data_IF_972904507939
#
_entry.id   IF_972904507939
#
_cell.length_a   1.000
_cell.length_b   1.000
_cell.length_c   1.000
_cell.angle_alpha   90.00
_cell.angle_beta   90.00
_cell.angle_gamma   90.00
#
_symmetry.space_group_name_H-M   'P 1'
#
loop_
_entity.id
_entity.type
_entity.pdbx_description
1 polymer ?
#
# COMPACT_ATOMS: atom_id res chain seq x y z
N UNK A 1 13.64 -18.66 -5.48
CA UNK A 1 13.14 -17.63 -5.00
C UNK A 1 11.93 -17.51 -4.03
N UNK A 2 11.47 -17.03 -3.02
CA UNK A 2 10.83 -17.27 -2.02
C UNK A 2 9.43 -16.96 -3.08
N UNK A 3 8.19 -18.20 -3.04
CA UNK A 3 6.86 -17.52 -4.04
C UNK A 3 6.21 -16.70 -3.04
N UNK A 4 5.47 -15.26 -3.44
CA UNK A 4 4.53 -14.97 -2.74
C UNK A 4 2.99 -15.04 -2.67
N UNK A 5 2.60 -14.57 -1.34
CA UNK A 5 1.45 -14.91 -1.48
C UNK A 5 0.44 -13.22 -1.17
N UNK A 6 -0.62 -13.91 -1.65
CA UNK A 6 -1.13 -11.94 -1.72
C UNK A 6 -2.66 -12.57 -1.16
N UNK A 7 -2.16 -12.11 0.40
CA UNK A 7 -3.58 -12.99 1.55
C UNK A 7 -4.73 -12.33 1.38
N UNK A 8 -5.05 -11.66 0.53
CA UNK A 8 -6.39 -10.84 -0.22
C UNK A 8 -7.22 -11.65 -1.15
N UNK A 9 -6.66 -12.92 -0.94
CA UNK A 9 -6.72 -14.06 -2.47
C UNK A 9 -7.10 -15.05 -1.94
N UNK A 10 -7.54 -16.05 -2.53
CA UNK A 10 -6.94 -17.80 -2.07
C UNK A 10 -5.64 -17.76 -2.36
N UNK A 11 -5.14 -18.77 -1.55
CA UNK A 11 -3.34 -19.24 -2.06
C UNK A 11 -3.80 -20.75 -1.50
N UNK A 12 -3.92 -21.76 -2.38
CA UNK A 12 -3.90 -22.84 -2.24
C UNK A 12 -2.23 -23.92 -1.91
N UNK A 13 -2.51 -24.89 -1.28
CA UNK A 13 -1.29 -25.57 -1.07
C UNK A 13 -1.58 -26.86 -1.39
N UNK A 14 -1.29 -27.45 -2.42
CA UNK A 14 -1.49 -28.83 -2.67
C UNK A 14 -0.53 -29.91 -1.93
N UNK A 15 -0.95 -31.20 -1.79
CA UNK A 15 -0.16 -32.24 -0.81
C UNK A 15 -0.37 -33.26 -2.26
N UNK A 16 0.39 -33.74 -3.12
CA UNK A 16 0.26 -34.92 -3.63
C UNK A 16 1.29 -36.43 -2.90
N UNK A 17 0.96 -36.92 -3.11
CA UNK A 17 1.40 -38.68 -2.42
C UNK A 17 0.82 -39.79 -3.11
N UNK A 18 0.54 -40.71 -4.03
CA UNK A 18 0.51 -41.75 -4.08
C UNK A 18 0.15 -42.79 -2.45
N UNK A 19 -1.20 -42.90 -2.35
CA UNK A 19 -2.35 -43.63 -1.15
C UNK A 19 -1.90 -43.16 0.07
N UNK A 20 -1.65 -41.74 -0.14
CA UNK A 20 -1.87 -40.76 0.93
C UNK A 20 -3.29 -40.64 1.55
N UNK A 21 -3.12 -40.54 3.18
CA UNK A 21 -4.28 -40.94 3.97
C UNK A 21 -4.71 -39.65 4.49
N UNK A 22 -3.59 -39.54 5.06
CA UNK A 22 -3.69 -38.10 5.58
C UNK A 22 -2.78 -37.02 5.81
N UNK A 23 -2.89 -35.87 5.62
CA UNK A 23 -2.04 -34.47 5.64
C UNK A 23 -1.85 -33.81 6.38
N UNK A 24 -0.60 -33.12 7.72
CA UNK A 24 -0.42 -32.23 8.57
C UNK A 24 0.38 -30.93 7.89
N UNK A 25 -0.50 -30.08 8.24
CA UNK A 25 0.45 -29.00 7.80
C UNK A 25 0.67 -28.10 8.86
N UNK A 26 1.56 -27.60 9.15
CA UNK A 26 2.19 -27.00 10.07
C UNK A 26 2.77 -25.38 9.39
N UNK A 27 1.78 -24.57 10.24
CA UNK A 27 2.31 -22.96 9.23
C UNK A 27 3.10 -22.00 10.20
N UNK A 28 4.02 -21.50 10.63
CA UNK A 28 5.02 -20.40 10.93
C UNK A 28 5.04 -19.49 10.36
N UNK A 29 4.94 -18.40 10.74
CA UNK A 29 4.60 -17.04 10.38
C UNK A 29 5.19 -16.41 11.62
N UNK A 30 6.18 -15.51 10.67
CA UNK A 30 6.88 -14.34 11.45
C UNK A 30 7.09 -13.07 10.59
N UNK A 31 7.61 -12.04 11.26
CA UNK A 31 8.18 -10.83 10.38
C UNK A 31 9.93 -10.42 10.38
N UNK A 32 10.61 -10.10 9.54
CA UNK A 32 12.26 -9.74 9.57
C UNK A 32 12.53 -10.63 8.88
N UNK A 33 13.68 -11.01 8.66
CA UNK A 33 14.46 -12.12 7.75
C UNK A 33 14.20 -13.85 7.73
N UNK A 34 14.40 -13.87 6.64
CA UNK A 34 13.83 -15.79 6.31
C UNK A 34 14.70 -16.26 7.14
N UNK A 35 14.15 -17.48 8.05
CA UNK A 35 14.94 -18.73 8.14
C UNK A 35 14.32 -20.20 8.07
N UNK A 36 15.21 -20.67 6.90
CA UNK A 36 14.77 -21.99 6.80
C UNK A 36 14.43 -23.06 7.64
N UNK A 37 14.60 -23.11 8.63
CA UNK A 37 14.21 -23.89 9.75
C UNK A 37 13.11 -22.78 10.85
N UNK A 38 12.07 -22.69 10.91
CA UNK A 38 11.33 -21.80 11.62
C UNK A 38 11.50 -22.40 12.89
N UNK A 39 11.48 -21.46 14.29
CA UNK A 39 11.23 -22.07 15.46
C UNK A 39 10.25 -22.59 15.96
N UNK A 40 9.88 -23.14 16.75
CA UNK A 40 8.44 -23.61 17.56
C UNK A 40 7.76 -22.58 17.86
N UNK A 41 8.51 -21.58 18.25
CA UNK A 41 7.70 -19.98 18.70
C UNK A 41 6.85 -19.42 17.13
N UNK A 42 7.57 -19.76 16.69
CA UNK A 42 6.79 -18.98 15.00
C UNK A 42 5.60 -19.89 14.75
N UNK A 43 5.16 -21.27 15.34
CA UNK A 43 4.17 -22.36 14.71
C UNK A 43 2.90 -20.93 15.43
N UNK A 44 1.71 -21.07 13.95
CA UNK A 44 0.93 -20.44 14.63
C UNK A 44 -0.11 -21.20 14.15
N UNK A 45 -0.25 -22.17 13.51
CA UNK A 45 -1.29 -23.13 13.04
C UNK A 45 -0.48 -24.34 12.87
N UNK A 46 -1.98 -25.16 13.68
CA UNK A 46 -1.57 -27.01 12.80
C UNK A 46 -2.99 -27.43 12.19
N UNK A 47 -2.95 -28.01 11.00
CA UNK A 47 -4.18 -28.64 10.34
C UNK A 47 -3.98 -29.61 9.71
N UNK A 48 -4.72 -30.40 10.40
CA UNK A 48 -4.81 -31.63 9.49
C UNK A 48 -5.80 -32.36 8.91
N UNK A 49 -5.72 -32.63 7.08
CA UNK A 49 -7.43 -32.99 6.64
C UNK A 49 -6.20 -34.90 6.04
N UNK A 50 -8.11 -35.28 6.45
CA UNK A 50 -7.56 -36.42 4.89
C UNK A 50 -8.23 -36.55 4.35
N UNK A 51 -7.83 -37.44 3.17
CA UNK A 51 -7.93 -37.76 1.77
C UNK A 51 -9.50 -37.13 1.38
N UNK A 52 -9.74 -36.57 0.62
CA UNK A 52 -11.10 -36.85 0.21
C UNK A 52 -11.17 -37.27 -1.20
N UNK A 53 -10.15 -37.08 -2.43
CA UNK A 53 -9.93 -37.25 -3.36
C UNK A 53 -8.29 -38.20 -3.88
N UNK A 54 -8.55 -39.15 -4.42
CA UNK A 54 -7.54 -39.95 -4.30
C UNK A 54 -6.18 -39.27 -4.85
N UNK A 55 -4.70 -39.41 -4.16
CA UNK A 55 -3.64 -39.24 -4.84
C UNK A 55 -2.82 -37.61 -4.34
N UNK A 56 -4.26 -36.58 -3.64
CA UNK A 56 -3.89 -34.93 -2.84
C UNK A 56 -4.60 -34.58 -1.93
N UNK A 57 -4.48 -33.68 -1.31
CA UNK A 57 -5.33 -32.95 -0.51
C UNK A 57 -4.61 -31.16 -0.68
N UNK A 58 -5.71 -30.97 -0.05
CA UNK A 58 -5.25 -28.84 -0.57
C UNK A 58 -5.98 -28.27 0.73
N UNK A 59 -4.93 -27.72 0.96
CA UNK A 59 -4.94 -26.62 2.48
C UNK A 59 -5.12 -25.11 1.31
N UNK A 60 -6.21 -24.30 2.13
CA UNK A 60 -6.14 -23.20 2.03
C UNK A 60 -5.71 -22.28 3.07
N UNK A 61 -4.63 -21.22 2.66
CA UNK A 61 -3.74 -20.69 3.73
C UNK A 61 -3.57 -18.76 3.85
N UNK A 62 -4.48 -18.39 2.76
CA UNK A 62 -4.03 -17.28 2.86
C UNK A 62 -5.22 -16.06 4.21
N UNK A 63 -6.02 -16.66 4.38
CA UNK A 63 -6.77 -15.98 5.42
C UNK A 63 -6.14 -16.10 7.04
N UNK A 64 -5.72 -17.13 7.26
CA UNK A 64 -4.40 -17.56 8.31
C UNK A 64 -3.44 -16.49 8.15
N UNK A 65 -2.67 -16.28 7.03
CA UNK A 65 -1.72 -15.33 7.12
C UNK A 65 -2.24 -14.28 7.27
N UNK A 66 -3.59 -13.53 6.97
CA UNK A 66 -3.68 -12.31 7.04
C UNK A 66 -3.88 -11.93 8.36
N UNK A 67 -4.37 -12.82 9.19
CA UNK A 67 -3.74 -12.04 10.91
C UNK A 67 -2.92 -11.85 11.20
N UNK A 68 -2.12 -12.28 10.86
CA UNK A 68 -0.68 -11.71 11.07
C UNK A 68 0.49 -10.13 10.32
N UNK A 69 -0.84 -10.07 9.05
CA UNK A 69 -0.49 -8.64 8.27
C UNK A 69 -1.03 -7.51 8.85
N UNK A 70 -0.48 -6.66 10.12
CA UNK A 70 -1.05 -5.14 9.93
C UNK A 70 -0.21 -4.39 9.19
N UNK A 71 -0.89 -3.74 8.69
CA UNK A 71 -0.82 -2.41 7.66
C UNK A 71 -0.98 -1.13 8.72
N UNK A 72 0.56 -0.43 8.87
CA UNK A 72 -0.14 0.85 9.63
C UNK A 72 0.50 1.89 8.72
N UNK A 73 0.22 2.77 8.25
CA UNK A 73 0.94 4.12 8.34
C UNK A 73 0.95 5.57 8.64
N UNK A 74 2.01 6.00 9.40
CA UNK A 74 2.13 6.92 10.45
C UNK A 74 3.22 8.33 10.02
N UNK A 75 3.03 7.85 8.15
CA UNK A 75 3.72 8.89 7.22
C UNK A 75 4.96 7.95 6.78
N UNK A 76 5.40 7.03 7.83
CA UNK A 76 6.69 6.54 7.34
C UNK A 76 6.55 5.40 6.59
N UNK A 77 7.32 5.11 5.34
CA UNK A 77 7.36 3.98 4.53
C UNK A 77 8.27 2.71 5.08
N UNK A 78 7.41 1.34 5.73
CA UNK A 78 8.29 0.49 5.95
C UNK A 78 7.95 -0.60 5.35
N UNK A 79 8.55 -1.50 4.80
CA UNK A 79 8.02 -2.70 4.70
C UNK A 79 7.28 -3.52 5.34
N UNK A 80 6.02 -3.68 4.90
CA UNK A 80 5.25 -4.68 5.64
C UNK A 80 4.56 -6.16 5.24
N UNK A 81 6.00 -6.80 5.73
CA UNK A 81 5.59 -8.36 4.95
C UNK A 81 5.77 -9.41 5.72
N UNK A 82 4.93 -10.32 5.50
CA UNK A 82 5.63 -11.51 6.51
C UNK A 82 5.90 -12.81 5.76
N UNK A 83 7.16 -13.75 6.50
CA UNK A 83 7.19 -15.28 6.19
C UNK A 83 6.38 -16.12 6.51
N UNK A 84 6.56 -16.66 5.55
CA UNK A 84 5.57 -18.42 6.13
C UNK A 84 6.54 -19.25 5.26
N UNK A 85 6.66 -20.33 6.44
CA UNK A 85 7.13 -21.45 6.05
C UNK A 85 6.21 -22.80 6.59
N UNK A 86 5.90 -23.71 5.51
CA UNK A 86 5.02 -24.51 5.87
C UNK A 86 5.45 -25.52 5.59
N UNK A 87 5.66 -26.63 6.78
CA UNK A 87 5.54 -27.97 6.91
C UNK A 87 4.95 -29.37 6.88
N UNK A 88 4.94 -29.59 6.25
CA UNK A 88 4.23 -30.44 5.94
C UNK A 88 4.58 -32.12 6.04
N UNK A 89 3.76 -32.94 7.14
CA UNK A 89 3.40 -34.03 6.81
C UNK A 89 2.33 -35.25 6.56
N UNK A 90 3.28 -36.29 6.08
CA UNK A 90 1.58 -36.62 5.52
C UNK A 90 2.07 -38.52 5.65
N UNK A 91 0.57 -39.02 5.71
CA UNK A 91 0.37 -40.41 5.86
C UNK A 91 -0.05 -41.02 5.03
N UNK A 92 0.43 -42.09 4.61
CA UNK A 92 0.04 -43.41 3.64
C UNK A 92 -0.95 -44.81 3.86
N UNK A 93 -1.66 -45.02 3.56
CA UNK A 93 -2.43 -46.37 3.91
C UNK A 93 -1.87 -47.18 2.90
N UNK A 94 -0.73 -47.34 2.42
CA UNK A 94 -0.02 -48.05 1.83
C UNK A 94 1.19 -47.76 1.14
N UNK A 95 2.21 -48.28 1.01
CA UNK A 95 3.75 -47.94 0.18
C UNK A 95 4.30 -47.29 0.52
N UNK A 96 5.28 -46.51 0.07
CA UNK A 96 6.46 -45.57 -0.01
C UNK A 96 6.75 -44.40 -1.21
N UNK A 97 5.98 -43.12 -0.86
CA UNK A 97 6.02 -42.62 -1.39
C UNK A 97 6.65 -41.02 -1.38
N UNK A 98 7.32 -40.22 -1.57
CA UNK A 98 8.12 -38.96 -1.53
C UNK A 98 6.59 -37.63 -2.14
N UNK A 99 6.02 -37.14 -0.58
CA UNK A 99 5.25 -36.59 -1.03
C UNK A 99 5.69 -34.80 -2.04
N UNK A 100 5.00 -34.46 -2.99
CA UNK A 100 4.95 -33.27 -3.39
C UNK A 100 4.12 -32.07 -2.88
N UNK A 101 4.53 -30.79 -2.83
CA UNK A 101 4.03 -29.59 -2.73
C UNK A 101 4.09 -28.97 -3.77
N UNK A 102 3.11 -28.50 -3.86
CA UNK A 102 2.67 -27.42 -4.77
C UNK A 102 1.64 -26.13 -4.40
N UNK A 103 2.26 -25.04 -4.67
CA UNK A 103 3.43 -24.27 -5.33
C UNK A 103 5.09 -24.87 -4.17
N UNK A 104 5.65 -24.96 -4.54
CA UNK A 104 6.72 -24.99 -4.23
C UNK A 104 7.55 -24.89 -2.98
N UNK A 105 7.53 -24.93 -1.85
CA UNK A 105 7.82 -23.93 -0.50
C UNK A 105 8.89 -24.12 0.22
N UNK A 106 10.08 -24.92 -0.66
CA UNK A 106 11.30 -25.03 0.16
C UNK A 106 12.64 -24.24 0.03
N UNK A 107 11.73 -22.56 -0.31
CA UNK A 107 12.20 -21.36 0.03
C UNK A 107 11.80 -20.19 1.25
N UNK A 108 10.34 -20.98 1.47
CA UNK A 108 9.21 -20.44 2.26
C UNK A 108 9.16 -19.58 0.93
N UNK A 109 7.20 -18.92 1.78
CA UNK A 109 6.92 -18.09 1.21
C UNK A 109 6.87 -16.44 1.41
N UNK A 110 7.07 -15.81 1.17
CA UNK A 110 6.54 -14.18 1.59
C UNK A 110 4.93 -13.30 1.06
N UNK A 111 4.45 -13.13 2.34
CA UNK A 111 3.22 -12.91 1.98
C UNK A 111 2.69 -11.19 1.96
N UNK A 112 1.96 -10.42 1.13
CA UNK A 112 1.43 -8.96 1.08
C UNK A 112 0.15 -9.24 1.79
N UNK A 113 -0.06 -7.91 1.91
CA UNK A 113 -1.65 -7.37 1.94
C UNK A 113 -2.16 -7.00 -0.18
N UNK A 114 -1.80 -8.09 -0.68
CA UNK A 114 -2.06 -7.63 -1.96
C UNK A 114 -3.50 -8.74 -2.43
N UNK A 115 -4.08 -8.52 -3.26
CA UNK A 115 -5.06 -9.36 -3.97
C UNK A 115 -5.15 -9.64 -5.26
N UNK A 116 -5.55 -10.29 -6.04
CA UNK A 116 -5.75 -10.57 -7.62
C UNK A 116 -7.09 -10.71 -7.98
N UNK A 117 -7.33 -10.47 -9.18
CA UNK A 117 -8.62 -10.31 -9.80
C UNK A 117 -9.25 -11.55 -9.73
N UNK A 118 -10.78 -12.25 -9.99
CA UNK A 118 -11.18 -13.05 -10.26
C UNK A 118 -10.69 -13.78 -11.77
N UNK A 119 -10.39 -13.03 -12.19
CA UNK A 119 -10.25 -13.53 -13.36
C UNK A 119 -8.66 -14.07 -13.56
N UNK A 120 -7.64 -13.76 -12.85
CA UNK A 120 -6.29 -14.39 -12.76
C UNK A 120 -6.50 -15.47 -11.43
N UNK A 121 -7.30 -16.25 -11.41
CA UNK A 121 -7.34 -17.41 -10.98
C UNK A 121 -7.02 -17.61 -9.64
N UNK A 122 -6.80 -19.24 -8.87
CA UNK A 122 -6.43 -19.56 -7.83
C UNK A 122 -4.49 -18.96 -7.86
N UNK A 123 -4.34 -18.63 -6.43
CA UNK A 123 -2.90 -18.56 -6.14
C UNK A 123 -2.42 -17.49 -7.45
N UNK A 124 -2.64 -16.14 -7.28
CA UNK A 124 -2.48 -15.11 -8.34
C UNK A 124 -0.86 -14.81 -7.94
N UNK A 125 0.01 -14.68 -9.10
CA UNK A 125 1.05 -14.22 -8.61
C UNK A 125 1.38 -12.81 -8.63
N UNK A 126 2.10 -11.84 -7.76
CA UNK A 126 2.43 -10.94 -8.32
C UNK A 126 3.70 -11.07 -8.89
N UNK A 127 3.39 -10.43 -10.49
CA UNK A 127 4.83 -10.73 -11.34
C UNK A 127 6.49 -9.96 -11.79
N UNK A 128 5.94 -8.98 -11.21
CA UNK A 128 7.14 -7.65 -10.73
C UNK A 128 7.85 -7.20 -10.31
N UNK A 129 8.82 -6.73 -10.46
CA UNK A 129 10.04 -6.00 -9.08
C UNK A 129 9.38 -4.88 -9.10
N UNK A 130 8.70 -4.07 -9.56
CA UNK A 130 7.47 -2.93 -9.60
C UNK A 130 6.18 -3.13 -8.97
N UNK A 131 5.73 -2.87 -7.72
CA UNK A 131 4.91 -2.89 -7.36
C UNK A 131 3.94 -2.02 -7.35
N UNK A 132 3.45 -1.67 -8.41
CA UNK A 132 2.51 -0.38 -9.00
C UNK A 132 1.70 -0.61 -10.61
N UNK A 133 0.90 -0.28 -10.43
CA UNK A 133 0.16 -0.60 -11.96
C UNK A 133 0.34 0.45 -12.60
N UNK A 134 0.58 1.65 -12.57
CA UNK A 134 0.98 3.08 -13.46
C UNK A 134 2.33 3.10 -13.94
N UNK A 135 2.07 3.71 -14.65
CA UNK A 135 3.71 3.93 -15.45
C UNK A 135 4.50 5.61 -15.28
N UNK A 136 2.86 6.40 -15.01
CA UNK A 136 3.26 7.49 -14.40
C UNK A 136 2.86 8.13 -13.36
N UNK A 137 3.64 8.97 -12.55
CA UNK A 137 3.88 9.56 -11.19
C UNK A 137 3.56 11.11 -11.51
N UNK A 138 2.39 11.52 -10.89
CA UNK A 138 2.15 13.17 -10.62
C UNK A 138 3.22 13.43 -9.58
N UNK A 139 3.30 14.61 -9.32
CA UNK A 139 3.81 14.82 -8.04
C UNK A 139 3.09 16.44 -7.62
N UNK A 140 3.60 16.59 -6.75
CA UNK A 140 3.09 18.50 -6.48
C UNK A 140 4.92 19.11 -6.39
N UNK A 141 4.92 19.81 -7.42
CA UNK A 141 6.47 20.62 -7.47
C UNK A 141 7.96 19.90 -7.31
N UNK A 142 8.52 19.88 -6.16
CA UNK A 142 9.36 19.01 -5.81
C UNK A 142 9.48 18.10 -4.94
N UNK A 143 7.79 17.79 -4.74
CA UNK A 143 7.46 17.06 -3.77
C UNK A 143 8.23 15.16 -4.05
N UNK A 144 8.97 14.59 -2.83
CA UNK A 144 9.49 13.59 -2.81
C UNK A 144 7.99 12.33 -3.56
N UNK A 145 8.60 11.37 -4.25
CA UNK A 145 7.83 10.31 -5.01
C UNK A 145 8.40 9.37 -4.14
N UNK A 146 7.46 8.49 -4.00
CA UNK A 146 7.72 7.11 -3.35
C UNK A 146 7.76 5.96 -4.72
N UNK A 147 8.17 4.79 -4.90
CA UNK A 147 8.12 4.23 -6.18
C UNK A 147 8.05 2.59 -5.32
N UNK A 148 7.47 2.13 -4.63
CA UNK A 148 7.53 0.42 -4.24
C UNK A 148 7.95 -0.70 -5.47
N UNK A 149 8.78 -1.10 -4.42
CA UNK A 149 9.68 -1.98 -5.41
C UNK A 149 9.22 -3.67 -4.58
N UNK A 150 9.72 -4.37 -5.09
CA UNK A 150 10.00 -6.04 -4.55
C UNK A 150 11.88 -6.16 -4.91
N UNK A 151 11.84 -6.18 -3.58
CA UNK A 151 13.67 -6.54 -3.38
C UNK A 151 13.75 -7.77 -3.85
N UNK A 152 13.20 -9.01 -3.73
CA UNK A 152 13.58 -10.23 -4.40
C UNK A 152 13.64 -10.31 -5.31
N UNK A 153 12.99 -9.04 -6.37
CA UNK A 153 13.37 -9.73 -8.04
C UNK A 153 13.73 -8.56 -8.70
N UNK A 154 13.86 -7.10 -7.97
CA UNK A 154 14.38 -5.87 -8.58
C UNK A 154 15.71 -5.79 -8.37
N UNK A 155 16.73 -5.95 -8.74
CA UNK A 155 18.25 -5.99 -9.43
C UNK A 155 18.70 -4.07 -9.42
N UNK A 156 17.49 -3.48 -10.51
CA UNK A 156 18.81 -2.09 -10.37
C UNK A 156 17.34 -0.74 -10.20
N UNK A 157 17.62 -0.24 -9.79
CA UNK A 157 16.84 1.43 -10.21
C UNK A 157 17.91 2.37 -10.78
N UNK A 158 17.20 3.36 -11.65
CA UNK A 158 18.50 4.18 -12.50
C UNK A 158 17.10 5.37 -12.63
N UNK A 159 17.88 6.20 -12.41
CA UNK A 159 16.82 7.75 -12.58
C UNK A 159 17.49 8.58 -13.94
N UNK A 160 17.33 8.88 -14.77
CA UNK A 160 16.95 9.54 -15.72
C UNK A 160 16.89 10.99 -15.66
N UNK A 161 17.50 11.98 -16.28
CA UNK A 161 16.83 13.29 -16.85
C UNK A 161 17.24 13.18 -18.18
N UNK A 162 15.98 13.94 -18.90
CA UNK A 162 16.28 13.85 -20.61
C UNK A 162 16.84 12.78 -21.43
N UNK A 163 16.35 11.86 -20.86
CA UNK A 163 17.47 10.37 -21.46
C UNK A 163 18.93 10.22 -20.85
N UNK A 164 19.22 10.64 -20.00
CA UNK A 164 20.80 10.82 -19.66
C UNK A 164 20.50 10.36 -18.36
N UNK A 165 21.04 9.01 -17.91
CA UNK A 165 21.39 8.88 -17.03
C UNK A 165 22.06 9.20 -15.28
N UNK A 166 21.18 9.82 -14.77
CA UNK A 166 22.29 10.36 -13.21
C UNK A 166 22.42 9.46 -12.53
N UNK A 167 21.88 8.67 -12.00
CA UNK A 167 22.12 7.98 -10.96
C UNK A 167 21.66 6.49 -11.43
N UNK A 168 22.51 5.32 -11.07
CA UNK A 168 21.87 4.00 -10.49
C UNK A 168 21.81 3.57 -9.26
N UNK A 169 20.88 2.84 -8.46
CA UNK A 169 21.18 2.30 -7.44
C UNK A 169 20.73 0.72 -7.34
N UNK A 170 21.85 0.26 -6.57
CA UNK A 170 21.75 -1.40 -7.29
C UNK A 170 20.81 -1.26 -5.67
N UNK A 171 19.39 -2.67 -5.91
CA UNK A 171 18.48 -3.35 -4.99
C UNK A 171 18.82 -4.10 -4.75
N UNK A 172 19.06 -4.38 -3.51
CA UNK A 172 19.95 -6.15 -2.96
C UNK A 172 18.94 -7.09 -3.10
N UNK A 173 19.16 -8.03 -4.22
CA UNK A 173 18.99 -8.91 -4.57
C UNK A 173 19.55 -10.47 -3.84
N UNK A 174 20.47 -10.49 -2.78
CA UNK A 174 21.80 -11.46 -3.37
C UNK A 174 20.90 -12.82 -1.95
N UNK A 175 19.99 -12.72 -1.27
CA UNK A 175 19.25 -14.07 -1.02
C UNK A 175 17.74 -14.33 -0.28
N UNK A 176 17.26 -14.70 -0.83
CA UNK A 176 15.83 -14.50 -0.32
C UNK A 176 15.24 -14.49 1.19
N UNK A 177 16.53 -14.06 2.09
CA UNK A 177 16.27 -13.42 3.41
C UNK A 177 15.94 -12.26 3.52
N UNK A 178 16.39 -11.38 2.76
CA UNK A 178 15.70 -10.45 2.67
C UNK A 178 14.55 -9.67 1.81
N UNK A 179 14.06 -10.35 0.87
CA UNK A 179 12.83 -10.07 0.03
C UNK A 179 11.25 -9.48 1.13
N UNK A 180 11.82 -8.41 0.85
CA UNK A 180 10.35 -7.52 1.30
C UNK A 180 10.29 -6.13 0.23
N UNK A 181 8.87 -5.81 0.49
CA UNK A 181 8.83 -3.89 -0.18
C UNK A 181 9.96 -3.09 0.44
N UNK A 182 10.42 -2.31 -0.91
CA UNK A 182 11.37 -1.24 -0.16
C UNK A 182 10.34 0.09 -0.91
N UNK A 183 10.98 1.02 -0.77
CA UNK A 183 10.27 2.58 -1.36
C UNK A 183 11.11 3.39 -1.99
N UNK A 184 11.33 2.97 -3.03
CA UNK A 184 13.03 3.89 -3.68
C UNK A 184 11.94 5.79 -3.39
N UNK A 185 13.20 6.37 -3.10
CA UNK A 185 12.88 7.84 -3.04
C UNK A 185 13.32 8.14 -4.16
N UNK A 186 12.40 9.22 -4.97
CA UNK A 186 13.19 10.52 -5.50
C UNK A 186 12.94 11.98 -5.36
N UNK A 187 14.18 12.39 -5.44
CA UNK A 187 13.52 13.65 -4.37
C UNK A 187 13.21 14.86 -5.84
N UNK A 188 12.41 15.71 -5.37
CA UNK A 188 12.67 16.59 -5.90
C UNK A 188 13.50 17.74 -6.94
N UNK A 189 14.48 17.19 -5.69
CA UNK A 189 15.90 18.10 -5.87
C UNK A 189 16.83 17.05 -5.88
N UNK A 190 16.63 16.10 -6.94
CA UNK A 190 18.10 15.35 -6.52
C UNK A 190 19.18 15.52 -7.02
N UNK A 191 19.71 16.26 -6.02
CA UNK A 191 20.92 16.48 -5.66
C UNK A 191 22.43 15.62 -5.68
N UNK A 192 22.80 15.51 -6.51
CA UNK A 192 23.65 14.34 -6.87
C UNK A 192 24.82 14.44 -5.72
N UNK A 193 24.70 12.70 -4.99
CA UNK A 193 25.60 13.02 -3.55
C UNK A 193 26.83 13.12 -4.15
N UNK A 194 27.58 12.59 -5.74
CA UNK A 194 28.79 12.89 -5.95
C UNK A 194 29.05 13.89 -5.81
N UNK A 195 27.92 15.05 -6.49
CA UNK A 195 28.34 16.46 -6.56
C UNK A 195 28.37 17.21 -4.89
N UNK A 196 28.07 17.17 -3.84
CA UNK A 196 28.22 17.44 -2.57
C UNK A 196 29.11 16.96 -2.40
N UNK A 197 29.92 15.61 -2.06
CA UNK A 197 31.46 14.90 -1.98
C UNK A 197 32.58 16.19 -2.91
N UNK A 198 32.47 16.37 -3.87
CA UNK A 198 32.52 16.88 -4.87
C UNK A 198 32.96 18.33 -4.97
N UNK A 199 32.48 19.20 -3.95
CA UNK A 199 32.25 20.84 -3.48
C UNK A 199 33.25 20.61 -2.21
N UNK A 200 32.96 19.34 -1.81
CA UNK A 200 33.69 19.60 -0.27
C UNK A 200 34.93 18.98 -0.33
N UNK A 201 34.95 18.40 -1.46
CA UNK A 201 36.70 18.00 -1.96
C UNK A 201 37.32 18.87 -2.45
N UNK A 202 36.72 20.21 -3.16
CA UNK A 202 37.59 21.44 -3.28
C UNK A 202 37.63 22.09 -2.66
N UNK A 203 37.25 22.33 -1.30
CA UNK A 203 37.60 22.72 -0.46
C UNK A 203 36.76 24.59 -0.64
N UNK A 204 35.93 24.52 -1.59
CA UNK A 204 35.32 25.93 -1.51
C UNK A 204 34.12 26.11 -0.66
N UNK A 205 34.75 26.91 0.06
CA UNK A 205 33.48 27.60 0.97
C UNK A 205 32.23 28.46 0.54
N UNK A 206 31.07 27.84 0.25
CA UNK A 206 30.15 28.46 -0.46
C UNK A 206 29.06 29.25 0.43
N UNK A 207 29.49 30.67 0.54
CA UNK A 207 29.37 31.19 1.46
C UNK A 207 27.60 31.88 1.60
N UNK A 208 26.79 31.04 0.36
CA UNK A 208 25.67 31.62 0.49
C UNK A 208 24.83 30.39 -0.62
N UNK A 209 23.70 30.18 -0.26
CA UNK A 209 22.40 29.33 -0.90
C UNK A 209 22.14 30.24 -2.46
N UNK A 210 22.11 31.14 -2.55
CA UNK A 210 22.11 31.73 -3.86
C UNK A 210 23.89 31.30 -4.90
N UNK A 211 24.65 31.41 -4.63
CA UNK A 211 25.66 30.63 -5.17
C UNK A 211 25.88 29.29 -5.54
N UNK A 212 25.09 28.41 -4.51
CA UNK A 212 25.12 26.96 -5.27
C UNK A 212 23.89 26.73 -6.11
N UNK A 213 22.73 27.61 -5.99
CA UNK A 213 21.65 27.16 -6.94
C UNK A 213 22.51 27.97 -8.53
N UNK A 214 23.09 28.75 -8.69
CA UNK A 214 23.67 29.73 -9.66
C UNK A 214 24.55 28.30 -10.34
N UNK A 215 25.26 27.61 -9.21
CA UNK A 215 26.51 26.83 -10.05
C UNK A 215 25.67 25.18 -10.13
N UNK A 216 24.72 24.85 -9.63
CA UNK A 216 23.82 23.87 -9.98
C UNK A 216 23.21 23.81 -11.21
N UNK A 217 22.72 25.46 -11.53
CA UNK A 217 21.91 25.69 -13.00
C UNK A 217 23.24 25.82 -14.19
N UNK A 218 24.24 25.66 -13.38
CA UNK A 218 25.35 25.60 -14.51
C UNK A 218 25.74 23.96 -15.01
N UNK A 219 25.40 22.97 -14.24
CA UNK A 219 25.94 21.67 -14.52
C UNK A 219 24.76 20.60 -14.83
N UNK A 220 23.80 21.24 -14.93
CA UNK A 220 22.61 20.54 -15.84
C UNK A 220 21.92 19.56 -14.76
N UNK A 221 22.07 19.69 -13.23
CA UNK A 221 21.40 18.64 -12.28
C UNK A 221 19.85 19.08 -12.51
N UNK A 222 19.21 18.19 -13.81
CA UNK A 222 17.87 18.31 -14.07
C UNK A 222 16.85 17.51 -12.95
N UNK A 223 16.41 17.53 -12.76
CA UNK A 223 15.02 16.97 -11.93
C UNK A 223 14.94 15.83 -12.54
N UNK A 224 14.84 14.59 -12.40
CA UNK A 224 14.94 13.22 -12.50
C UNK A 224 13.29 13.33 -13.01
N UNK A 225 12.78 13.13 -14.63
CA UNK A 225 11.74 12.77 -15.24
C UNK A 225 11.20 11.37 -15.28
N UNK A 226 12.61 10.30 -15.60
CA UNK A 226 12.11 8.47 -15.83
C UNK A 226 12.95 7.89 -14.61
N UNK A 227 12.27 6.86 -14.39
CA UNK A 227 13.13 5.78 -13.54
C UNK A 227 13.00 4.37 -13.72
N UNK A 228 14.03 3.75 -14.23
CA UNK A 228 14.18 2.31 -14.85
C UNK A 228 14.28 1.20 -13.55
N UNK A 229 13.25 0.92 -13.11
CA UNK A 229 12.73 -0.44 -12.65
C UNK A 229 13.46 -1.83 -13.33
N UNK A 230 14.69 -2.17 -13.31
CA UNK A 230 15.08 -3.63 -13.51
C UNK A 230 15.48 -4.48 -12.39
N UNK A 231 14.69 -5.45 -13.33
CA UNK A 231 15.14 -7.10 -13.12
C UNK A 231 15.31 -7.79 -13.66
N UNK A 232 15.62 -9.17 -13.68
CA UNK A 232 16.00 -10.32 -14.02
C UNK A 232 15.88 -10.51 -15.90
N UNK A 233 15.00 -10.11 -15.78
CA UNK A 233 14.15 -10.80 -16.96
C UNK A 233 13.10 -9.26 -17.63
N UNK A 234 13.27 -8.02 -17.13
CA UNK A 234 12.14 -7.28 -17.83
C UNK A 234 12.93 -5.62 -17.26
N UNK A 235 12.66 -4.88 -17.67
CA UNK A 235 12.90 -3.30 -16.86
C UNK A 235 11.68 -2.54 -17.58
N UNK A 236 10.88 -1.94 -16.22
CA UNK A 236 9.73 -1.26 -16.60
C UNK A 236 9.93 0.43 -16.55
N UNK A 237 9.53 1.16 -16.75
CA UNK A 237 9.89 2.61 -16.80
C UNK A 237 8.45 3.40 -15.97
N UNK A 238 8.83 3.93 -15.49
CA UNK A 238 7.99 5.41 -14.67
C UNK A 238 8.51 6.45 -14.81
N UNK A 239 7.21 7.37 -15.45
CA UNK A 239 7.29 8.78 -16.15
C UNK A 239 7.01 9.74 -14.72
N UNK A 240 8.20 10.59 -14.31
CA UNK A 240 7.66 11.29 -13.12
C UNK A 240 7.15 12.80 -14.03
N UNK A 241 5.92 13.42 -13.45
CA UNK A 241 5.81 14.63 -14.65
C UNK A 241 5.26 15.54 -13.22
N UNK A 242 6.05 16.35 -12.96
CA UNK A 242 5.40 17.51 -12.02
C UNK A 242 4.41 18.51 -12.03
N UNK A 243 3.63 18.67 -11.56
CA UNK A 243 2.46 19.87 -11.17
C UNK A 243 2.64 21.00 -10.46
N UNK A 244 2.63 22.01 -11.20
CA UNK A 244 2.97 23.51 -10.27
C UNK A 244 1.76 24.07 -9.70
N UNK A 245 0.98 23.64 -8.53
CA UNK A 245 -0.82 24.06 -8.26
C UNK A 245 -0.25 25.32 -7.53
N UNK A 246 -0.33 26.58 -8.27
CA UNK A 246 -0.69 27.76 -7.04
C UNK A 246 -1.95 28.45 -6.54
N UNK A 247 -3.45 27.70 -7.25
CA UNK A 247 -4.80 28.23 -6.58
C UNK A 247 -5.16 27.00 -5.77
N UNK A 248 -5.12 26.16 -5.67
CA UNK A 248 -5.41 25.01 -4.78
C UNK A 248 -4.80 24.56 -3.52
N UNK A 249 -4.85 23.79 -2.36
CA UNK A 249 -4.22 23.27 -1.94
C UNK A 249 -4.23 22.08 -1.87
N UNK A 250 -2.99 21.57 -3.12
CA UNK A 250 -3.02 20.03 -2.84
C UNK A 250 -3.13 18.86 -2.15
N UNK A 251 -3.82 17.90 -1.84
CA UNK A 251 -3.20 16.82 -0.89
C UNK A 251 -3.68 15.21 -1.33
N UNK A 252 -2.30 15.02 -0.70
CA UNK A 252 -1.72 13.51 -0.85
C UNK A 252 -2.49 12.62 0.35
N UNK A 253 -3.07 11.47 -0.91
CA UNK A 253 -3.31 10.51 -0.38
C UNK A 253 -2.48 9.09 -0.29
N UNK A 254 -2.45 8.54 0.66
CA UNK A 254 -1.63 7.11 0.78
C UNK A 254 -2.68 5.79 0.88
N UNK A 255 -2.16 5.06 -0.01
CA UNK A 255 -3.32 4.04 0.39
C UNK A 255 -2.66 2.75 0.60
N UNK A 256 -3.10 1.68 0.39
CA UNK A 256 -2.44 0.16 0.04
C UNK A 256 -3.46 -0.21 -1.61
N UNK A 257 -2.16 -0.69 -2.23
CA UNK A 257 -2.38 -0.79 -3.54
C UNK A 257 -2.91 -2.36 -3.71
N UNK A 258 -3.14 -3.14 -4.94
CA UNK A 258 -3.29 -4.63 -5.40
C UNK A 258 -2.26 -5.19 -4.77
N UNK A 259 -1.08 -4.71 -4.65
CA UNK A 259 0.01 -5.73 -4.63
C UNK A 259 0.81 -5.81 -3.10
N UNK A 260 -0.08 -5.11 -2.42
CA UNK A 260 0.02 -4.61 -0.69
C UNK A 260 1.35 -3.83 -0.51
N UNK A 261 1.72 -2.86 -1.19
CA UNK A 261 2.19 -1.69 -0.67
C UNK A 261 1.38 -0.43 -1.13
N UNK A 262 2.27 0.22 -0.31
CA UNK A 262 1.68 1.44 -0.25
C UNK A 262 2.01 2.58 -1.13
N UNK A 263 0.94 3.34 -1.48
CA UNK A 263 0.96 4.20 -2.99
C UNK A 263 0.80 5.54 -2.84
N UNK A 264 1.30 6.27 -3.50
CA UNK A 264 0.57 8.02 -2.85
C UNK A 264 -0.07 8.33 -4.30
N UNK A 265 -0.91 8.82 -4.51
CA UNK A 265 -1.77 9.54 -5.00
C UNK A 265 -2.21 10.98 -4.59
N UNK A 266 -1.74 12.26 -5.72
CA UNK A 266 -2.01 13.52 -5.51
C UNK A 266 -3.71 14.06 -6.09
N UNK A 267 -4.12 14.87 -5.35
CA UNK A 267 -5.54 15.48 -5.99
C UNK A 267 -5.68 17.16 -5.79
N UNK A 268 -5.04 17.63 -6.96
CA UNK A 268 -4.63 19.03 -7.36
C UNK A 268 -5.37 19.82 -7.39
N UNK A 269 -6.80 19.08 -7.53
CA UNK A 269 -7.82 20.45 -7.84
C UNK A 269 -8.91 20.67 -6.37
N UNK A 270 -9.29 21.21 -6.07
CA UNK A 270 -10.02 22.13 -4.84
C UNK A 270 -10.80 20.86 -4.46
N UNK A 271 -10.28 21.02 -3.15
CA UNK A 271 -11.39 20.37 -1.78
C UNK A 271 -12.15 20.63 -1.09
N UNK A 272 -13.21 20.04 -0.72
CA UNK A 272 -14.52 20.82 0.01
C UNK A 272 -14.30 20.00 1.15
N UNK A 273 -14.40 20.16 2.57
CA UNK A 273 -14.83 19.67 3.85
C UNK A 273 -16.25 20.04 4.07
N UNK A 274 -16.56 18.65 4.65
CA UNK A 274 -18.14 19.44 5.53
C UNK A 274 -18.09 18.30 6.56
N UNK A 275 -19.06 18.46 7.49
CA UNK A 275 -19.09 17.66 8.94
C UNK A 275 -20.80 16.86 8.44
N UNK A 276 -21.08 15.66 8.29
CA UNK A 276 -22.25 15.26 8.93
C UNK A 276 -22.67 14.88 10.04
N UNK A 277 -23.60 15.18 10.93
CA UNK A 277 -23.83 15.57 12.26
C UNK A 277 -25.55 14.32 12.53
N UNK A 278 -25.41 13.29 13.04
CA UNK A 278 -26.45 12.73 13.37
C UNK A 278 -26.62 12.82 15.32
N UNK A 279 -27.53 12.97 15.21
CA UNK A 279 -28.08 13.04 16.68
C UNK A 279 -29.61 12.17 17.08
N UNK A 280 -29.57 11.42 17.42
CA UNK A 280 -31.11 10.39 18.40
C UNK A 280 -31.64 11.74 19.54
N UNK A 281 -33.51 11.54 19.29
CA UNK A 281 -33.97 12.60 19.99
C UNK A 281 -34.66 11.82 21.12
N UNK A 282 -35.23 11.99 21.99
CA UNK A 282 -36.29 11.63 22.57
C UNK A 282 -36.77 12.80 23.59
N UNK A 283 -38.22 12.63 23.38
CA UNK A 283 -39.46 13.38 24.50
C UNK A 283 -39.25 13.00 26.16
N UNK A 284 -38.50 13.89 26.43
CA UNK A 284 -38.90 13.88 28.20
C UNK A 284 -40.17 14.50 28.59
N UNK A 285 -40.48 13.87 29.81
CA UNK A 285 -41.69 14.04 30.69
C UNK A 285 -40.88 15.42 31.32
N UNK A 286 -41.62 16.85 30.93
CA UNK A 286 -41.30 17.96 31.68
C UNK A 286 -42.71 17.87 32.50
N UNK A 287 -43.36 17.47 33.02
CA UNK A 287 -44.81 17.85 33.51
C UNK A 287 -44.42 17.61 34.68
N UNK A 288 -44.63 18.51 35.73
CA UNK A 288 -44.44 18.73 36.86
C UNK A 288 -46.24 18.22 37.51
N UNK A 289 -46.26 16.82 38.12
CA UNK A 289 -47.26 16.54 38.89
C UNK A 289 -47.81 17.23 40.13
N UNK A 290 -47.08 17.82 40.83
CA UNK A 290 -47.44 18.51 42.01
C UNK A 290 -47.76 19.74 41.88
N UNK A 291 -47.45 20.44 40.80
CA UNK A 291 -47.82 21.87 40.50
C UNK A 291 -48.78 21.67 39.07
N UNK A 292 -49.05 20.91 38.46
CA UNK A 292 -50.07 20.14 37.38
C UNK A 292 -49.33 21.87 36.36
N UNK A 293 -47.81 21.89 35.97
CA UNK A 293 -47.31 22.44 35.43
C UNK A 293 -45.93 22.07 34.73
N UNK A 294 -45.43 22.98 33.63
CA UNK A 294 -44.64 22.54 33.26
C UNK A 294 -43.60 24.24 32.95
N UNK A 295 -42.53 24.05 32.96
CA UNK A 295 -41.60 25.48 32.60
C UNK A 295 -41.25 25.50 31.38
N UNK A 296 -41.77 26.32 30.29
CA UNK A 296 -41.61 26.93 29.51
C UNK A 296 -40.14 26.82 28.56
N UNK A 297 -39.46 27.17 29.44
CA UNK A 297 -37.70 26.90 29.23
C UNK A 297 -37.31 25.67 29.00
N UNK A 298 -38.14 24.54 29.79
CA UNK A 298 -37.44 22.83 29.31
C UNK A 298 -37.34 22.28 27.69
N UNK A 299 -36.18 21.85 27.51
CA UNK A 299 -36.57 21.08 26.62
C UNK A 299 -37.30 19.62 27.00
N UNK A 300 -38.31 19.77 26.08
CA UNK A 300 -39.20 19.02 25.68
C UNK A 300 -38.49 17.05 25.25
N UNK A 301 -38.38 18.15 23.78
CA UNK A 301 -37.12 17.52 22.76
C UNK A 301 -35.80 17.32 23.38
N UNK A 302 -34.98 16.53 23.81
CA UNK A 302 -33.68 16.26 24.51
C UNK A 302 -32.78 15.23 22.79
N UNK A 303 -31.57 15.92 22.32
CA UNK A 303 -30.84 15.02 21.85
C UNK A 303 -30.19 14.19 22.74
N UNK A 304 -29.77 13.20 22.76
CA UNK A 304 -28.71 12.26 22.70
C UNK A 304 -27.99 11.48 21.79
N UNK A 305 -26.84 10.53 21.76
CA UNK A 305 -25.96 10.52 21.03
C UNK A 305 -25.53 11.16 19.86
N UNK A 306 -25.29 12.73 20.35
CA UNK A 306 -25.18 13.27 19.12
C UNK A 306 -23.70 13.04 18.83
N UNK A 307 -23.10 12.41 17.53
CA UNK A 307 -21.96 12.54 16.84
C UNK A 307 -22.03 13.05 15.35
N UNK A 308 -20.56 13.24 15.28
CA UNK A 308 -20.09 14.00 13.91
C UNK A 308 -19.17 13.13 13.15
N UNK A 309 -19.22 13.33 11.95
CA UNK A 309 -18.17 12.51 10.90
C UNK A 309 -17.99 13.71 9.71
N UNK A 310 -16.48 13.93 9.40
CA UNK A 310 -16.11 14.76 8.71
C UNK A 310 -15.50 14.05 7.32
N UNK A 311 -16.26 14.68 6.11
CA UNK A 311 -16.24 14.32 4.85
C UNK A 311 -15.40 15.29 4.34
N UNK A 312 -14.39 14.39 3.21
CA UNK A 312 -13.55 16.00 1.90
C UNK A 312 -13.94 15.38 1.02
N UNK A 313 -14.22 16.09 -0.03
CA UNK A 313 -14.64 16.06 -1.13
C UNK A 313 -13.04 16.10 -1.91
N UNK A 314 -12.35 15.57 -2.73
CA UNK A 314 -11.45 15.61 -3.39
C UNK A 314 -11.61 15.48 -4.98
N UNK A 315 -10.53 16.50 -5.76
CA UNK A 315 -10.82 16.24 -7.09
C UNK A 315 -9.21 16.14 -7.52
N UNK A 316 -9.30 15.00 -8.08
CA UNK A 316 -7.32 14.06 -9.03
C UNK A 316 -6.98 15.75 -9.69
N UNK A 317 -7.26 16.65 -10.60
CA UNK A 317 -6.69 17.27 -11.71
C UNK A 317 -7.19 15.90 -12.73
N UNK A 318 -6.37 16.84 -13.84
CA UNK A 318 -6.35 15.89 -14.87
C UNK A 318 -5.14 14.66 -14.72
N UNK A 319 -5.68 13.80 -15.29
CA UNK A 319 -4.58 12.50 -14.84
C UNK A 319 -4.57 11.64 -16.09
N UNK A 320 -3.75 10.55 -16.72
CA UNK A 320 -3.37 10.12 -17.45
C UNK A 320 -4.27 8.63 -17.47
N UNK A 321 -4.53 7.93 -18.60
CA UNK A 321 -5.66 6.81 -18.21
C UNK A 321 -5.39 5.61 -17.95
N UNK A 322 -3.52 5.27 -17.77
CA UNK A 322 -3.23 4.46 -16.86
C UNK A 322 -3.61 5.06 -15.34
N UNK A 323 -3.98 5.97 -14.54
CA UNK A 323 -4.54 6.18 -13.54
C UNK A 323 -6.10 5.39 -13.21
N UNK A 324 -6.88 5.07 -14.56
CA UNK A 324 -8.04 4.23 -14.11
C UNK A 324 -7.96 2.96 -13.38
N UNK A 325 -6.95 2.50 -13.31
CA UNK A 325 -6.62 1.44 -12.74
C UNK A 325 -6.16 1.70 -10.80
N UNK A 326 -5.33 2.53 -10.94
CA UNK A 326 -4.79 3.36 -9.83
C UNK A 326 -6.17 4.12 -8.71
N UNK A 327 -7.44 4.62 -9.01
CA UNK A 327 -8.44 4.63 -8.60
C UNK A 327 -9.50 3.49 -8.13
N UNK A 328 -9.88 2.51 -9.00
CA UNK A 328 -10.19 1.35 -8.95
C UNK A 328 -9.14 0.52 -7.30
N UNK A 329 -7.94 0.15 -7.57
CA UNK A 329 -7.20 0.32 -6.55
C UNK A 329 -7.38 1.17 -5.21
N UNK A 330 -7.68 1.91 -5.16
CA UNK A 330 -7.67 3.03 -3.96
C UNK A 330 -8.86 2.71 -3.41
N UNK A 331 -10.15 2.80 -4.28
CA UNK A 331 -11.29 2.28 -4.00
C UNK A 331 -11.78 0.82 -3.43
N UNK A 332 -10.82 -0.05 -3.68
CA UNK A 332 -10.71 -1.38 -3.31
C UNK A 332 -9.93 -1.34 -2.00
N UNK A 333 -9.02 -0.38 -1.55
CA UNK A 333 -8.01 -0.67 -0.65
C UNK A 333 -9.06 -0.42 0.83
N UNK A 334 -8.57 -1.60 1.88
CA UNK A 334 -9.13 -1.10 3.28
C UNK A 334 -8.44 -0.30 3.94
N UNK A 335 -7.03 -0.17 3.44
CA UNK A 335 -6.45 1.03 4.30
C UNK A 335 -6.10 2.77 3.60
N UNK A 336 -6.78 3.41 3.74
CA UNK A 336 -6.91 4.72 2.80
C UNK A 336 -6.11 6.01 4.15
N UNK A 337 -4.98 6.88 3.61
CA UNK A 337 -4.79 7.88 4.58
C UNK A 337 -4.61 8.97 3.67
N UNK A 338 -5.10 10.43 4.14
CA UNK A 338 -4.26 11.61 3.92
C UNK A 338 -3.41 12.21 4.63
N UNK A 339 -2.48 13.28 3.84
CA UNK A 339 -1.33 13.13 5.02
C UNK A 339 -1.99 14.91 4.75
N UNK A 340 -1.96 15.70 5.63
CA UNK A 340 -2.37 17.33 5.99
C UNK A 340 -1.06 17.78 6.44
N UNK A 341 -0.51 18.98 5.80
CA UNK A 341 0.42 19.48 6.02
C UNK A 341 0.03 20.46 6.78
N UNK A 342 0.46 21.06 8.38
CA UNK A 342 -0.04 21.93 9.09
C UNK A 342 1.60 22.52 9.27
N UNK A 343 1.73 23.87 9.40
CA UNK A 343 2.58 24.64 9.80
C UNK A 343 4.08 23.97 10.44
N UNK A 344 3.66 23.12 11.35
CA UNK A 344 4.71 22.20 12.33
C UNK A 344 5.19 20.74 11.96
N UNK A 345 3.72 20.10 11.81
CA UNK A 345 4.16 18.92 11.24
C UNK A 345 3.45 18.43 10.18
N UNK A 346 3.55 17.21 9.71
CA UNK A 346 2.85 16.58 8.36
C UNK A 346 2.07 15.64 9.35
N UNK A 347 0.23 15.21 9.28
CA UNK A 347 -0.37 15.13 9.93
C UNK A 347 -1.13 13.41 9.17
N UNK A 348 -0.73 12.49 9.45
CA UNK A 348 -1.90 11.57 8.81
C UNK A 348 -2.92 11.26 8.97
N UNK A 349 -4.17 10.81 8.54
CA UNK A 349 -5.44 11.39 9.63
C UNK A 349 -5.98 9.58 7.77
N UNK A 350 -6.20 8.87 8.66
CA UNK A 350 -7.21 7.75 8.25
C UNK A 350 -8.22 8.10 7.18
N UNK A 351 -9.07 7.51 6.50
CA UNK A 351 -9.91 8.13 5.59
C UNK A 351 -10.46 6.97 4.83
N UNK A 352 -11.79 6.87 4.69
CA UNK A 352 -12.74 5.75 4.04
C UNK A 352 -13.38 5.97 2.74
N UNK A 353 -13.03 5.88 1.34
CA UNK A 353 -13.69 5.97 0.46
C UNK A 353 -15.55 6.13 0.52
N UNK A 354 -16.24 6.67 0.56
CA UNK A 354 -17.80 7.01 -0.01
C UNK A 354 -18.06 6.74 -0.89
N UNK A 355 -17.40 7.72 -2.02
CA UNK A 355 -17.49 6.62 -3.28
C UNK A 355 -17.23 5.36 -3.77
N UNK A 356 -18.54 4.89 -4.29
CA UNK A 356 -18.49 2.96 -4.10
C UNK A 356 -18.43 2.78 -5.89
N UNK A 357 -18.79 3.84 -6.64
CA UNK A 357 -18.61 3.12 -7.93
C UNK A 357 -17.25 4.50 -9.04
N UNK A 358 -17.06 3.97 -9.76
CA UNK A 358 -16.08 4.46 -10.74
C UNK A 358 -16.44 3.97 -12.15
N UNK A 359 -16.52 5.46 -12.98
CA UNK A 359 -16.69 5.86 -14.53
C UNK A 359 -15.48 5.40 -15.41
N UNK A 360 -14.99 4.35 -15.90
CA UNK A 360 -13.75 4.60 -16.56
C UNK A 360 -13.77 5.58 -17.75
N UNK A 361 -12.91 6.91 -17.34
CA UNK A 361 -13.50 8.09 -18.84
C UNK A 361 -12.16 7.05 -19.79
N UNK A 362 -12.67 7.08 -21.17
CA UNK A 362 -12.17 6.98 -22.35
C UNK A 362 -12.25 8.42 -22.98
N UNK A 363 -11.55 8.89 -23.42
CA UNK A 363 -10.98 10.06 -24.19
C UNK A 363 -10.27 9.72 -25.39
N UNK A 364 -10.98 9.83 -26.65
CA UNK A 364 -10.03 9.38 -27.73
C UNK A 364 -9.53 11.07 -28.37
N UNK A 365 -10.07 12.38 -27.87
CA UNK A 365 -9.66 13.26 -28.13
C UNK A 365 -8.64 14.04 -27.18
N UNK A 366 -9.41 14.23 -26.01
CA UNK A 366 -9.31 14.73 -24.73
C UNK A 366 -8.12 13.49 -23.44
N UNK A 367 -6.81 13.59 -23.33
CA UNK A 367 -6.77 12.68 -22.76
C UNK A 367 -5.92 12.82 -21.49
N UNK A 368 -7.33 13.91 -21.21
CA UNK A 368 -6.97 14.02 -19.50
C UNK A 368 -8.19 13.91 -19.05
N UNK A 369 -8.43 13.19 -18.04
CA UNK A 369 -9.37 12.55 -17.25
C UNK A 369 -9.31 12.93 -16.15
N UNK A 370 -10.52 13.57 -15.04
CA UNK A 370 -10.45 13.93 -13.81
C UNK A 370 -11.35 13.10 -13.22
N UNK A 371 -11.18 13.02 -11.82
CA UNK A 371 -12.35 12.46 -10.87
C UNK A 371 -12.16 12.68 -9.67
N UNK A 372 -13.68 12.94 -9.01
CA UNK A 372 -13.99 13.61 -7.99
C UNK A 372 -14.32 12.36 -6.73
N UNK A 373 -13.56 12.62 -5.68
CA UNK A 373 -14.04 11.05 -4.44
C UNK A 373 -14.15 11.87 -3.21
N UNK A 374 -15.08 11.50 -2.98
CA UNK A 374 -15.82 11.37 -1.15
C UNK A 374 -15.13 10.84 -0.37
N UNK A 375 -14.72 11.42 0.59
CA UNK A 375 -14.02 10.15 1.59
C UNK A 375 -14.25 10.73 2.68
N UNK A 376 -14.49 10.00 3.97
CA UNK A 376 -15.30 10.27 5.33
C UNK A 376 -13.74 9.83 6.44
N UNK A 377 -13.62 10.63 7.30
CA UNK A 377 -12.61 10.23 8.52
C UNK A 377 -12.94 8.78 8.90
N UNK A 378 -11.88 8.05 9.05
CA UNK A 378 -12.21 6.25 9.41
C UNK A 378 -12.67 6.35 11.38
N UNK A 379 -12.93 7.74 11.82
CA UNK A 379 -13.17 8.14 13.36
C UNK A 379 -14.11 8.94 13.39
N UNK A 380 -14.90 9.02 14.80
CA UNK A 380 -16.02 9.80 14.88
C UNK A 380 -15.26 11.45 15.78
N UNK A 381 -16.25 12.35 15.08
CA UNK A 381 -15.28 13.38 15.78
C UNK A 381 -15.32 13.79 16.86
N UNK A 382 -16.44 13.55 17.57
CA UNK A 382 -16.15 13.22 19.36
C UNK A 382 -15.62 12.03 19.62
N UNK A 383 -14.82 12.69 20.53
CA UNK A 383 -13.98 11.42 20.85
C UNK A 383 -14.71 10.22 22.14
N UNK A 384 -15.00 9.56 21.70
CA UNK A 384 -15.73 8.29 22.83
C UNK A 384 -15.24 7.07 22.50
N UNK A 385 -13.88 6.77 22.88
CA UNK A 385 -13.39 5.41 22.91
C UNK A 385 -13.60 5.09 24.05
N UNK A 386 -14.16 4.20 23.85
CA UNK A 386 -14.05 3.10 25.62
C UNK A 386 -13.58 1.78 26.08
#
# INVERSE_FOLDING_TARGET
MATKINVRSPFYLKVSQTNIATATLKLYIYTGTFVANASVANEKYTLTKSVVTAGFIVFEVAELIRDYLEIEFDGSYTSQVVWVNALITTTVSSGSATATVSPDNTNGFVAFDGYGYFNEGANPVLSTGLLMSNNTIFRLNDSNVRIPVYTGATTSVSFFNNGVVKRTQAVSTSTNTNAQIDYITVSGQDNNDTYQERVVADGGILESSKCLDDFLDSIDVGVVDEVYVSTADSTEVIKIESVEECKFDPIKVTFVNKFGALQDMWFFLKSVESTNIKSEQFKASIFDQSTLSYKTHQHQQQSFLTQGKDKIVMNTGYLNDDYNQVIEELLLSEQVYYTQITDTAEVVIPIIPVTKSVTYLTQLNDKLINYTIEFENAFDKINNIR
#
